data_IF_863853832504
#
_entry.id   IF_863853832504
#
_cell.length_a   1.000
_cell.length_b   1.000
_cell.length_c   1.000
_cell.angle_alpha   90.00
_cell.angle_beta   90.00
_cell.angle_gamma   90.00
#
_symmetry.space_group_name_H-M   'P 1'
#
loop_
_entity.id
_entity.type
_entity.pdbx_description
1 polymer ?
#
# COMPACT_ATOMS: atom_id res chain seq x y z
N UNK A 1 9.71 -26.99 -86.19
CA UNK A 1 8.73 -27.47 -85.11
C UNK A 1 9.22 -27.05 -83.63
N UNK A 2 9.55 -26.28 -82.92
CA UNK A 2 10.00 -25.78 -82.38
C UNK A 2 9.11 -26.12 -81.02
N UNK A 3 9.15 -26.64 -79.85
CA UNK A 3 8.04 -26.55 -79.06
C UNK A 3 8.47 -25.45 -77.78
N UNK A 4 7.67 -24.59 -77.70
CA UNK A 4 7.42 -23.69 -76.62
C UNK A 4 7.06 -24.08 -75.17
N UNK A 5 7.90 -24.30 -73.87
CA UNK A 5 7.32 -24.73 -72.82
C UNK A 5 6.86 -23.15 -72.16
N UNK A 6 5.87 -23.51 -71.37
CA UNK A 6 5.34 -22.60 -70.46
C UNK A 6 5.39 -23.09 -69.39
N UNK A 7 6.45 -22.42 -68.25
CA UNK A 7 6.43 -21.91 -66.86
C UNK A 7 5.59 -21.61 -66.60
N UNK A 8 4.69 -22.29 -65.54
CA UNK A 8 4.12 -21.60 -64.71
C UNK A 8 4.14 -21.73 -63.09
N UNK A 9 4.38 -20.33 -62.60
CA UNK A 9 5.10 -20.05 -61.32
C UNK A 9 3.69 -19.85 -60.61
N UNK A 10 3.54 -21.34 -59.26
CA UNK A 10 2.47 -20.60 -58.84
C UNK A 10 3.15 -20.30 -57.85
N UNK A 11 2.74 -18.64 -57.65
CA UNK A 11 2.87 -17.60 -55.64
C UNK A 11 2.37 -18.42 -54.50
N UNK A 12 2.96 -18.86 -54.12
CA UNK A 12 2.61 -19.23 -52.02
C UNK A 12 1.92 -18.09 -51.81
N UNK A 13 0.90 -17.85 -51.96
CA UNK A 13 0.84 -16.23 -50.59
C UNK A 13 0.90 -16.96 -48.94
N UNK A 14 1.78 -16.79 -48.34
CA UNK A 14 1.79 -16.57 -47.02
C UNK A 14 1.05 -15.72 -46.26
N UNK A 15 -0.42 -16.45 -45.81
CA UNK A 15 -1.03 -15.22 -44.49
C UNK A 15 -0.47 -15.44 -43.29
N UNK A 16 0.03 -14.08 -42.74
CA UNK A 16 0.44 -14.25 -41.70
C UNK A 16 -0.79 -14.15 -40.68
N UNK A 17 -0.96 -14.47 -39.78
CA UNK A 17 -1.76 -14.98 -38.63
C UNK A 17 -1.58 -13.72 -37.51
N UNK A 18 -1.71 -12.65 -37.39
CA UNK A 18 -1.99 -11.88 -36.91
C UNK A 18 -2.76 -12.56 -35.45
N UNK A 19 -1.57 -13.04 -34.32
CA UNK A 19 -2.13 -13.58 -32.73
C UNK A 19 -2.65 -12.29 -32.42
N UNK A 20 -3.76 -11.92 -32.34
CA UNK A 20 -4.06 -10.79 -31.48
C UNK A 20 -3.23 -11.70 -29.96
N UNK A 21 -2.60 -10.04 -29.40
CA UNK A 21 -2.59 -10.72 -28.09
C UNK A 21 -3.50 -10.87 -27.12
N UNK A 22 -3.68 -12.22 -26.55
CA UNK A 22 -4.71 -12.57 -25.18
C UNK A 22 -5.06 -11.88 -24.18
N UNK A 23 -5.93 -11.39 -24.21
CA UNK A 23 -6.64 -10.75 -23.11
C UNK A 23 -6.04 -11.39 -22.04
N UNK A 24 -5.25 -10.39 -21.16
CA UNK A 24 -4.96 -11.23 -19.89
C UNK A 24 -6.64 -11.00 -18.84
N UNK A 25 -6.85 -12.19 -18.44
CA UNK A 25 -7.96 -11.80 -17.79
C UNK A 25 -8.02 -10.88 -16.73
N UNK A 26 -8.79 -9.43 -16.87
CA UNK A 26 -8.07 -8.59 -15.88
C UNK A 26 -8.37 -9.18 -14.54
N UNK A 27 -7.55 -9.19 -13.86
CA UNK A 27 -7.00 -9.80 -12.21
C UNK A 27 -7.69 -8.91 -10.91
N UNK A 28 -8.22 -7.88 -11.68
CA UNK A 28 -8.80 -6.60 -10.68
C UNK A 28 -8.36 -5.63 -10.51
N UNK A 29 -6.94 -5.48 -10.27
CA UNK A 29 -6.17 -4.46 -10.07
C UNK A 29 -7.28 -3.19 -11.59
N UNK A 30 -7.21 -2.12 -10.49
CA UNK A 30 -7.59 -1.06 -11.42
C UNK A 30 -6.59 0.79 -11.28
N UNK A 31 -5.78 0.63 -12.80
CA UNK A 31 -4.65 1.84 -12.47
C UNK A 31 -5.77 2.92 -12.14
N UNK A 32 -4.96 3.69 -11.19
CA UNK A 32 -5.22 5.18 -10.62
C UNK A 32 -3.72 6.25 -11.26
N UNK A 33 -3.06 5.66 -11.96
CA UNK A 33 -2.49 6.74 -13.34
C UNK A 33 -0.94 5.72 -13.28
N UNK A 34 -0.01 6.54 -14.54
CA UNK A 34 0.72 5.66 -14.97
C UNK A 34 2.10 6.15 -14.38
N UNK A 35 3.47 5.48 -14.34
CA UNK A 35 4.63 6.00 -13.94
C UNK A 35 5.21 6.30 -12.39
N UNK A 36 6.15 6.41 -12.04
CA UNK A 36 6.63 6.49 -10.92
C UNK A 36 5.79 7.57 -9.79
N UNK A 37 5.37 8.48 -10.35
CA UNK A 37 4.62 9.77 -9.19
C UNK A 37 2.97 9.25 -9.39
N UNK A 38 2.80 7.79 -9.53
CA UNK A 38 1.19 7.53 -9.67
C UNK A 38 1.40 6.34 -8.56
N UNK A 39 2.34 6.04 -7.83
CA UNK A 39 2.49 5.22 -6.89
C UNK A 39 2.05 5.01 -5.66
N UNK A 40 1.03 4.28 -5.36
CA UNK A 40 0.29 4.38 -3.83
C UNK A 40 1.19 3.23 -2.13
N UNK A 41 1.47 4.89 -2.12
CA UNK A 41 2.83 4.34 -0.72
C UNK A 41 1.68 4.18 0.82
N UNK A 42 0.23 4.75 0.67
CA UNK A 42 -0.07 4.41 1.49
C UNK A 42 -2.18 4.38 1.84
N UNK A 43 -2.97 3.71 2.10
CA UNK A 43 -4.06 4.03 1.50
C UNK A 43 -5.31 4.33 2.58
N UNK A 44 -6.09 4.96 3.05
CA UNK A 44 -6.96 4.64 3.85
C UNK A 44 -8.17 5.03 3.77
N UNK A 45 -9.36 4.77 4.43
CA UNK A 45 -10.87 4.75 3.76
C UNK A 45 -11.60 6.31 4.43
N UNK A 46 -11.83 6.80 3.57
CA UNK A 46 -12.18 8.66 3.57
C UNK A 46 -13.74 8.22 3.72
N UNK A 47 -14.72 7.77 2.97
CA UNK A 47 -15.73 7.39 2.86
C UNK A 47 -16.74 5.87 2.06
N UNK A 48 -17.64 5.72 2.17
CA UNK A 48 -18.05 3.70 1.85
C UNK A 48 -19.70 4.03 1.57
N UNK A 49 -20.18 4.01 0.33
CA UNK A 49 -21.30 3.16 0.54
C UNK A 49 -21.80 2.12 0.05
N UNK A 50 -22.92 1.50 -0.56
CA UNK A 50 -23.38 0.21 -0.54
C UNK A 50 -22.28 -0.38 -1.83
N UNK A 51 -21.92 0.05 -2.70
CA UNK A 51 -21.16 0.21 -4.13
C UNK A 51 -19.87 1.37 -4.01
N UNK A 52 -19.76 2.01 -3.02
CA UNK A 52 -18.94 3.03 -3.67
C UNK A 52 -17.85 3.07 -2.51
N UNK A 53 -16.87 2.87 -2.47
CA UNK A 53 -15.62 3.39 -1.94
C UNK A 53 -14.79 4.44 -2.30
N UNK A 54 -14.34 5.85 -1.44
CA UNK A 54 -13.50 6.80 -1.30
C UNK A 54 -12.40 6.68 -0.65
N UNK A 55 -11.14 6.35 -1.35
CA UNK A 55 -10.18 6.28 -0.49
C UNK A 55 -9.19 7.59 -0.51
N UNK A 56 -8.48 7.80 0.55
CA UNK A 56 -6.96 8.78 0.85
C UNK A 56 -6.24 7.97 0.33
N UNK A 57 -5.39 8.18 -0.48
CA UNK A 57 -3.97 7.90 -0.95
C UNK A 57 -2.89 8.63 -0.80
N UNK A 58 -1.84 7.92 -0.17
CA UNK A 58 -0.63 9.09 -0.23
C UNK A 58 0.72 8.49 -0.87
N UNK A 59 1.40 9.73 -1.39
CA UNK A 59 2.32 9.24 -2.48
C UNK A 59 3.67 9.49 -1.61
N UNK A 60 5.03 8.48 -1.90
CA UNK A 60 6.34 8.71 -1.86
C UNK A 60 6.94 9.95 -2.63
N UNK A 61 5.94 11.03 -2.82
CA UNK A 61 6.46 12.01 -4.21
C UNK A 61 7.59 13.29 -3.28
N UNK A 62 8.38 13.88 -3.50
CA UNK A 62 9.95 14.31 -3.15
C UNK A 62 9.56 15.75 -3.10
N UNK A 63 9.19 16.26 -5.02
CA UNK A 63 9.84 17.37 -5.39
C UNK A 63 8.98 18.58 -5.37
N UNK A 64 8.90 19.74 -5.58
CA UNK A 64 7.94 20.49 -5.15
C UNK A 64 6.94 20.36 -6.82
N UNK A 65 5.62 20.46 -7.07
CA UNK A 65 4.88 20.40 -7.49
C UNK A 65 4.30 19.20 -7.48
N UNK A 66 4.64 18.01 -7.02
CA UNK A 66 4.28 16.44 -7.43
C UNK A 66 3.23 16.62 -6.09
N UNK A 67 2.33 15.75 -6.47
CA UNK A 67 1.21 15.72 -5.46
C UNK A 67 1.56 14.52 -4.65
N UNK A 68 1.02 15.05 -3.15
CA UNK A 68 1.23 13.75 -2.03
C UNK A 68 -0.20 13.48 -1.68
N UNK A 69 -0.96 13.81 -1.97
CA UNK A 69 -2.29 12.87 -2.30
C UNK A 69 -2.89 12.88 -2.92
N UNK A 70 -4.34 11.55 -3.23
CA UNK A 70 -5.16 11.95 -4.14
C UNK A 70 -6.16 11.20 -3.46
N UNK A 71 -7.23 11.70 -3.54
CA UNK A 71 -8.77 10.86 -3.85
C UNK A 71 -9.09 10.06 -4.47
N UNK A 72 -8.93 8.59 -4.56
CA UNK A 72 -9.52 7.61 -5.04
C UNK A 72 -11.03 7.52 -5.28
N UNK A 73 -12.28 7.26 -6.14
CA UNK A 73 -13.49 6.84 -5.84
C UNK A 73 -13.44 5.53 -6.60
N UNK A 74 -14.02 4.46 -6.19
CA UNK A 74 -14.81 3.25 -6.77
C UNK A 74 -15.58 3.24 -6.64
N UNK A 75 -16.41 2.87 -7.68
CA UNK A 75 -17.96 2.99 -7.84
C UNK A 75 -18.17 1.44 -8.75
N UNK A 76 -18.60 0.44 -7.81
CA UNK A 76 -18.60 -1.19 -8.22
C UNK A 76 -17.37 -2.04 -8.49
N UNK A 77 -16.39 -1.62 -7.74
CA UNK A 77 -15.06 -1.71 -7.51
C UNK A 77 -14.15 -1.30 -8.71
N UNK A 78 -14.43 -0.90 -9.39
CA UNK A 78 -13.30 0.18 -10.57
C UNK A 78 -13.55 1.55 -10.33
N UNK A 79 -12.08 1.72 -10.16
CA UNK A 79 -11.99 3.52 -10.48
C UNK A 79 -12.79 4.30 -11.09
N UNK A 80 -13.12 4.93 -10.77
CA UNK A 80 -14.50 6.29 -11.09
C UNK A 80 -13.79 7.82 -11.42
N UNK A 81 -12.90 8.25 -10.22
CA UNK A 81 -12.31 8.88 -10.95
C UNK A 81 -10.90 8.98 -9.57
N UNK A 82 -10.18 10.05 -10.07
CA UNK A 82 -8.43 10.43 -8.91
C UNK A 82 -8.81 11.17 -8.89
N UNK A 83 -8.84 12.36 -7.77
CA UNK A 83 -8.69 13.74 -7.64
C UNK A 83 -7.71 14.36 -6.74
N UNK A 84 -6.97 15.00 -7.46
CA UNK A 84 -5.60 15.44 -6.24
C UNK A 84 -6.26 15.86 -5.33
N UNK A 85 -5.49 15.87 -3.96
CA UNK A 85 -5.99 16.49 -2.42
C UNK A 85 -4.71 17.74 -2.53
N UNK A 86 -5.55 18.92 -1.95
CA UNK A 86 -4.25 19.90 -2.02
C UNK A 86 -4.05 19.97 -0.42
N UNK A 87 -2.38 20.13 -0.38
CA UNK A 87 -1.70 19.86 0.43
C UNK A 87 -1.15 21.30 1.08
N UNK A 88 -2.10 22.16 1.81
CA UNK A 88 -1.60 23.46 1.89
C UNK A 88 -0.67 23.86 3.05
N UNK A 89 0.63 24.75 2.86
CA UNK A 89 2.03 24.63 3.28
C UNK A 89 2.65 23.86 3.30
N UNK A 90 3.76 23.83 4.08
CA UNK A 90 5.26 22.55 3.66
C UNK A 90 4.32 21.48 3.25
N UNK A 91 5.02 20.94 2.07
CA UNK A 91 4.67 20.32 1.61
C UNK A 91 5.69 18.40 2.63
N UNK A 92 5.21 17.46 2.61
CA UNK A 92 5.82 16.54 3.25
C UNK A 92 6.88 15.60 2.16
N UNK A 93 7.67 15.12 2.47
CA UNK A 93 8.48 14.63 1.59
C UNK A 93 8.11 13.27 1.94
N UNK A 94 8.51 12.49 1.00
CA UNK A 94 8.11 10.64 1.02
C UNK A 94 7.36 10.09 1.98
N UNK A 95 5.89 10.22 1.89
CA UNK A 95 5.04 9.78 2.51
C UNK A 95 4.82 8.06 2.48
N UNK A 96 5.02 7.67 3.34
CA UNK A 96 4.45 5.62 2.89
C UNK A 96 3.54 5.46 3.35
N UNK A 97 2.55 5.95 4.46
CA UNK A 97 1.73 5.31 5.37
C UNK A 97 0.53 6.33 5.71
N UNK A 98 -0.67 6.12 5.90
CA UNK A 98 -1.98 6.74 6.01
C UNK A 98 -3.01 5.96 6.70
N UNK A 99 -3.54 6.43 8.25
CA UNK A 99 -4.19 6.07 8.85
C UNK A 99 -5.11 6.72 9.46
N UNK A 100 -6.52 6.18 9.59
CA UNK A 100 -7.46 7.40 9.98
C UNK A 100 -7.31 7.23 11.62
N UNK A 101 -7.85 8.27 11.89
CA UNK A 101 -7.59 8.05 13.78
C UNK A 101 -8.95 7.71 14.10
N UNK A 102 -8.91 6.63 15.25
CA UNK A 102 -9.81 5.67 15.60
C UNK A 102 -10.72 6.64 16.32
N UNK A 103 -12.18 6.91 15.82
CA UNK A 103 -13.22 7.91 16.49
C UNK A 103 -13.56 9.11 16.07
N UNK A 104 -12.39 9.58 15.11
CA UNK A 104 -12.23 10.99 14.49
C UNK A 104 -12.46 10.82 13.09
N UNK A 105 -13.76 11.23 12.19
CA UNK A 105 -14.39 11.65 11.36
C UNK A 105 -13.42 12.34 10.49
N UNK A 106 -12.92 12.34 9.28
CA UNK A 106 -12.07 12.94 8.52
C UNK A 106 -10.74 13.26 8.99
N UNK A 107 -10.69 12.94 10.34
CA UNK A 107 -9.14 13.29 10.76
C UNK A 107 -7.71 11.58 10.76
N UNK A 108 -6.92 12.05 9.94
CA UNK A 108 -5.92 11.09 9.57
C UNK A 108 -4.62 11.18 10.43
N UNK A 109 -3.41 10.15 10.50
CA UNK A 109 -1.80 10.40 10.66
C UNK A 109 -1.35 9.68 9.21
N UNK A 110 -0.54 10.33 8.51
CA UNK A 110 0.18 10.32 7.14
C UNK A 110 1.68 9.95 7.84
N UNK A 111 2.23 9.42 7.47
CA UNK A 111 3.54 9.18 8.25
C UNK A 111 4.77 9.08 6.84
N UNK A 112 5.78 9.85 6.93
CA UNK A 112 6.77 9.66 6.27
C UNK A 112 8.02 8.80 6.70
N UNK A 113 8.47 8.17 5.78
CA UNK A 113 9.83 7.12 5.75
C UNK A 113 10.76 7.77 6.82
N UNK A 114 11.02 8.91 7.21
CA UNK A 114 12.27 9.31 7.91
C UNK A 114 11.08 9.13 9.73
N UNK A 115 10.28 8.66 9.82
CA UNK A 115 8.85 8.84 10.66
C UNK A 115 8.42 10.31 11.30
N UNK A 116 8.91 10.94 10.39
CA UNK A 116 7.85 12.11 10.36
C UNK A 116 6.43 12.25 10.15
N UNK A 117 5.41 11.99 11.27
CA UNK A 117 4.16 11.87 11.53
C UNK A 117 3.25 13.40 10.88
N UNK A 118 1.89 13.85 10.50
CA UNK A 118 1.61 14.56 10.64
C UNK A 118 -0.08 14.47 10.55
N UNK A 119 -0.24 14.90 11.63
CA UNK A 119 -1.81 14.68 11.97
C UNK A 119 -2.59 15.59 10.86
N UNK A 120 -3.63 15.33 10.14
CA UNK A 120 -4.24 16.00 9.07
C UNK A 120 -5.94 16.01 9.33
N UNK A 121 -6.54 16.67 8.53
CA UNK A 121 -7.71 16.83 8.66
C UNK A 121 -8.11 16.73 7.07
N UNK A 122 -9.05 15.82 6.32
CA UNK A 122 -8.93 15.81 5.07
C UNK A 122 -11.06 16.33 4.71
N UNK A 123 -10.74 17.62 4.54
CA UNK A 123 -11.98 18.24 4.03
C UNK A 123 -12.18 18.61 2.84
N UNK A 124 -13.51 17.39 1.65
CA UNK A 124 -13.00 17.33 0.61
C UNK A 124 -12.52 17.12 -0.56
N UNK A 125 -11.29 17.94 -0.99
CA UNK A 125 -9.88 17.72 -1.29
C UNK A 125 -9.02 18.59 -0.99
N UNK A 126 -8.85 18.73 0.07
CA UNK A 126 -8.06 19.66 0.76
C UNK A 126 -7.87 18.92 2.38
N UNK A 127 -6.45 18.33 2.36
CA UNK A 127 -5.44 18.12 3.70
C UNK A 127 -5.11 19.37 4.36
N UNK A 128 -6.06 19.65 5.54
CA UNK A 128 -4.87 20.51 6.43
C UNK A 128 -4.57 19.91 7.64
N UNK A 129 -3.00 20.54 8.03
CA UNK A 129 -2.19 19.88 8.85
C UNK A 129 -2.55 20.14 10.08
N UNK A 130 -2.64 19.89 10.97
CA UNK A 130 -3.31 20.02 12.54
C UNK A 130 -2.26 20.06 13.54
N UNK A 131 -1.04 19.36 12.87
CA UNK A 131 0.09 19.10 13.70
C UNK A 131 0.60 18.20 13.15
N UNK A 132 2.09 18.07 13.62
CA UNK A 132 3.31 17.15 13.34
C UNK A 132 4.04 16.35 14.51
N UNK A 133 4.32 15.46 14.21
CA UNK A 133 5.18 14.70 15.51
C UNK A 133 6.30 13.68 14.66
N UNK A 134 7.56 13.39 15.48
CA UNK A 134 8.15 12.35 15.38
C UNK A 134 7.90 10.83 15.81
N UNK A 135 7.75 9.52 15.28
CA UNK A 135 7.92 8.69 15.91
C UNK A 135 8.59 8.50 16.68
N UNK A 136 8.95 7.68 18.09
CA UNK A 136 10.10 7.53 19.08
C UNK A 136 10.84 6.83 17.68
N UNK A 137 12.38 6.94 18.05
CA UNK A 137 13.51 6.70 17.19
C UNK A 137 13.84 4.85 17.58
N UNK A 138 13.42 4.49 16.28
CA UNK A 138 14.48 2.79 16.11
C UNK A 138 15.84 2.73 15.51
N UNK A 139 15.82 1.68 15.65
CA UNK A 139 17.27 1.44 15.21
C UNK A 139 17.76 1.82 14.08
N UNK A 140 19.29 2.39 13.85
CA UNK A 140 19.91 2.86 13.21
C UNK A 140 19.52 2.31 11.32
N UNK A 141 19.54 3.43 10.40
CA UNK A 141 18.99 2.78 9.10
C UNK A 141 17.36 2.16 9.06
N UNK A 142 16.77 2.34 9.93
CA UNK A 142 15.52 2.42 10.13
C UNK A 142 14.55 2.83 8.65
N UNK A 143 13.78 2.38 8.07
CA UNK A 143 13.01 3.42 7.25
C UNK A 143 11.60 2.54 7.52
N UNK A 144 10.38 3.86 7.61
CA UNK A 144 9.28 3.39 8.31
C UNK A 144 8.78 3.41 6.76
N UNK A 145 7.48 2.37 6.45
CA UNK A 145 6.41 2.34 5.76
C UNK A 145 5.49 2.05 5.89
N UNK A 146 5.27 1.91 6.99
CA UNK A 146 3.66 1.23 7.81
C UNK A 146 3.59 2.06 8.64
N UNK A 147 2.01 2.09 8.91
CA UNK A 147 1.24 2.85 10.29
C UNK A 147 0.29 2.50 10.47
N UNK A 148 -0.46 1.72 11.68
CA UNK A 148 -1.29 1.73 12.37
C UNK A 148 -1.99 2.07 13.36
N UNK A 149 -3.17 2.69 13.57
CA UNK A 149 -3.38 3.12 15.05
C UNK A 149 -4.50 2.09 15.54
N UNK A 150 -4.96 1.77 16.77
CA UNK A 150 -5.78 0.78 17.02
C UNK A 150 -6.44 0.81 18.77
N UNK A 151 -7.62 1.29 18.99
CA UNK A 151 -8.16 1.54 20.20
C UNK A 151 -8.24 -0.18 20.92
N UNK A 152 -7.76 -0.42 21.90
CA UNK A 152 -7.39 -1.38 22.95
C UNK A 152 -7.83 -0.98 24.07
N UNK A 153 -9.03 -1.15 24.60
CA UNK A 153 -9.48 -1.37 26.05
C UNK A 153 -9.21 0.69 26.38
N UNK A 154 -9.72 0.80 25.47
CA UNK A 154 -9.62 2.52 25.60
C UNK A 154 -8.49 3.41 25.94
N UNK A 155 -7.44 2.41 25.91
CA UNK A 155 -6.02 3.06 25.63
C UNK A 155 -6.19 2.82 23.53
N UNK A 156 -5.13 4.20 22.90
CA UNK A 156 -4.76 4.14 21.71
C UNK A 156 -3.31 3.65 21.55
N UNK A 157 -3.01 2.85 20.90
CA UNK A 157 -1.87 2.57 20.63
C UNK A 157 -1.84 2.80 18.59
N UNK A 158 -0.34 3.29 18.48
CA UNK A 158 0.23 3.51 17.00
C UNK A 158 0.91 1.76 17.15
N UNK A 159 1.13 1.31 15.60
CA UNK A 159 2.37 0.60 15.61
C UNK A 159 2.62 1.14 14.36
N UNK A 160 4.00 0.93 14.15
CA UNK A 160 4.89 1.13 12.75
C UNK A 160 6.00 0.47 12.78
N UNK A 161 6.08 0.07 11.40
CA UNK A 161 7.54 -0.82 11.13
C UNK A 161 8.51 0.01 10.04
N UNK A 162 9.80 -0.26 10.21
CA UNK A 162 11.02 -0.21 9.25
C UNK A 162 10.45 -1.73 8.39
N UNK A 163 10.85 -1.16 6.66
CA UNK A 163 10.63 -2.21 5.96
C UNK A 163 11.46 -3.43 6.18
N UNK A 164 12.65 -3.73 6.40
CA UNK A 164 13.73 -4.45 6.83
C UNK A 164 14.33 -4.32 5.29
N UNK A 165 15.06 -5.30 4.87
CA UNK A 165 15.72 -5.47 3.53
C UNK A 165 16.76 -6.93 3.69
N UNK A 166 16.09 -7.88 3.02
CA UNK A 166 16.72 -9.19 2.66
C UNK A 166 17.16 -10.18 3.73
N UNK A 167 18.52 -10.35 4.09
CA UNK A 167 18.64 -10.58 5.20
C UNK A 167 18.92 -9.48 6.71
N UNK A 168 18.44 -8.80 6.45
CA UNK A 168 18.06 -7.48 7.71
C UNK A 168 16.49 -7.76 7.87
N UNK A 169 15.89 -8.33 8.69
CA UNK A 169 14.24 -8.51 9.54
C UNK A 169 14.01 -7.28 9.29
N UNK A 170 12.47 -6.31 9.08
CA UNK A 170 12.05 -5.02 9.85
C UNK A 170 12.10 -5.37 10.97
N UNK A 171 11.71 -4.36 12.01
CA UNK A 171 11.04 -4.16 12.98
C UNK A 171 10.07 -3.57 13.22
N UNK A 172 9.06 -4.69 13.64
CA UNK A 172 7.73 -3.68 14.36
C UNK A 172 7.90 -3.12 15.28
N UNK A 173 7.14 -1.60 15.41
CA UNK A 173 7.41 -0.80 17.42
C UNK A 173 5.95 -0.81 17.37
N UNK A 174 5.51 -0.72 18.88
CA UNK A 174 4.54 -0.38 19.16
C UNK A 174 4.20 0.42 20.69
N UNK A 175 3.71 1.80 20.73
CA UNK A 175 3.35 2.45 21.77
C UNK A 175 2.29 3.01 21.95
N UNK A 176 1.83 3.16 23.07
CA UNK A 176 0.52 3.92 23.26
C UNK A 176 0.69 5.30 22.74
N UNK A 177 -0.20 6.13 22.47
CA UNK A 177 -0.30 7.63 21.67
C UNK A 177 -1.21 8.26 22.20
N UNK A 178 -0.74 9.70 22.66
CA UNK A 178 -2.08 10.75 22.84
C UNK A 178 -2.11 11.79 21.79
N UNK A 179 -3.34 11.43 21.02
CA UNK A 179 -3.46 12.16 19.79
C UNK A 179 -3.58 13.85 20.23
N UNK A 180 -3.88 13.87 21.33
CA UNK A 180 -4.44 15.31 21.08
C UNK A 180 -3.00 16.01 22.03
N UNK A 181 -1.90 15.49 22.04
CA UNK A 181 -0.64 16.02 22.18
C UNK A 181 0.41 15.47 21.51
N UNK A 182 -0.21 14.15 20.69
CA UNK A 182 1.12 14.30 19.69
C UNK A 182 2.49 13.88 19.79
N UNK A 183 2.24 12.52 21.14
CA UNK A 183 3.44 12.25 22.59
C UNK A 183 2.97 10.49 22.14
N UNK A 184 3.87 10.09 22.71
CA UNK A 184 4.13 8.45 23.07
C UNK A 184 4.50 8.35 23.70
N UNK A 185 3.91 7.28 24.15
CA UNK A 185 4.69 6.16 25.57
C UNK A 185 6.11 5.69 25.02
N UNK A 186 6.45 4.99 25.80
CA UNK A 186 7.74 4.00 26.06
C UNK A 186 7.72 3.18 24.20
N UNK A 187 8.23 3.12 23.71
CA UNK A 187 8.00 2.25 22.28
C UNK A 187 8.42 0.68 22.57
N UNK A 188 7.57 -0.66 22.36
CA UNK A 188 8.49 -1.99 22.12
C UNK A 188 8.41 -2.16 20.59
N UNK A 189 9.47 -3.18 21.08
CA UNK A 189 9.90 -3.52 19.05
C UNK A 189 9.87 -4.88 19.15
N UNK A 190 9.74 -5.52 18.38
CA UNK A 190 9.67 -7.25 17.71
C UNK A 190 10.40 -7.25 16.30
N UNK A 191 11.42 -8.12 16.15
CA UNK A 191 11.67 -8.21 14.74
C UNK A 191 10.31 -9.28 13.97
N UNK A 192 10.69 -8.97 12.45
CA UNK A 192 9.52 -9.75 11.59
C UNK A 192 10.29 -9.91 10.41
N UNK A 193 10.40 -11.25 9.86
CA UNK A 193 10.57 -11.58 8.76
C UNK A 193 9.18 -12.12 8.14
N UNK A 194 9.55 -12.39 6.58
CA UNK A 194 8.34 -13.79 5.89
C UNK A 194 9.49 -14.52 4.94
N UNK A 195 8.69 -15.12 4.14
CA UNK A 195 9.22 -16.01 3.55
C UNK A 195 9.36 -15.71 2.27
N UNK A 196 8.60 -14.89 1.93
CA UNK A 196 8.12 -14.61 0.43
C UNK A 196 7.79 -12.94 0.33
N UNK A 197 8.31 -11.86 -0.78
CA UNK A 197 8.93 -12.88 -1.94
C UNK A 197 10.44 -13.72 -1.52
N UNK A 198 10.97 -14.37 -2.08
CA UNK A 198 12.57 -14.70 -2.01
C UNK A 198 13.61 -14.06 -2.34
N UNK A 199 13.34 -12.60 -2.84
CA UNK A 199 14.74 -12.11 -3.32
C UNK A 199 14.16 -10.78 -3.39
N UNK A 200 15.26 -10.01 -3.46
CA UNK A 200 14.85 -7.98 -3.00
C UNK A 200 13.59 -7.61 -1.84
N UNK A 201 13.51 -8.39 -0.89
CA UNK A 201 12.53 -8.66 -0.20
C UNK A 201 12.44 -7.11 1.25
N UNK A 202 11.42 -6.76 0.96
CA UNK A 202 11.07 -5.65 2.05
C UNK A 202 9.91 -6.42 2.83
N UNK A 203 10.26 -7.24 4.19
CA UNK A 203 9.33 -7.60 4.55
C UNK A 203 8.14 -7.37 5.35
N UNK A 204 7.92 -5.68 5.50
CA UNK A 204 6.80 -5.06 5.93
C UNK A 204 7.19 -3.68 4.51
N UNK A 205 6.03 -3.57 4.17
CA UNK A 205 5.69 -2.59 3.28
C UNK A 205 4.49 -1.97 3.38
N UNK A 206 3.53 -2.54 4.17
CA UNK A 206 2.30 -1.84 4.82
C UNK A 206 1.76 -2.74 6.30
N UNK A 207 1.24 -2.38 7.09
CA UNK A 207 0.73 -3.24 8.02
C UNK A 207 -1.23 -2.32 8.22
N UNK A 208 -1.46 -3.13 8.38
CA UNK A 208 -3.10 -3.17 9.25
C UNK A 208 -3.85 -3.63 10.18
N UNK A 209 -4.50 -3.34 11.15
CA UNK A 209 -5.02 -3.71 12.31
C UNK A 209 -6.53 -4.04 12.36
N UNK A 210 -6.94 -5.16 12.37
CA UNK A 210 -8.70 -5.67 12.21
C UNK A 210 -8.96 -5.28 13.06
N UNK A 211 -10.54 -5.16 13.09
CA UNK A 211 -11.22 -4.88 14.54
C UNK A 211 -10.86 -6.23 15.79
N UNK A 212 -10.49 -7.33 15.54
CA UNK A 212 -10.16 -8.72 16.17
C UNK A 212 -8.46 -8.38 16.86
N UNK A 213 -7.75 -7.11 16.50
CA UNK A 213 -6.52 -6.80 16.82
C UNK A 213 -5.62 -7.73 16.00
N UNK A 214 -6.11 -8.67 14.86
CA UNK A 214 -4.96 -9.21 14.10
C UNK A 214 -4.11 -8.46 13.57
N UNK A 215 -2.74 -8.74 13.30
CA UNK A 215 -1.87 -7.44 12.50
C UNK A 215 -2.09 -8.49 11.01
N UNK A 216 -2.28 -7.53 10.11
CA UNK A 216 -2.04 -7.79 8.65
C UNK A 216 -0.83 -7.02 8.26
N UNK A 217 0.23 -7.80 7.07
CA UNK A 217 1.10 -6.82 6.86
C UNK A 217 1.45 -7.52 5.24
N UNK A 218 1.69 -6.65 4.27
CA UNK A 218 2.27 -6.74 3.11
C UNK A 218 3.97 -7.03 2.84
N UNK A 219 4.09 -7.57 2.31
CA UNK A 219 5.77 -8.05 1.58
C UNK A 219 5.46 -7.66 0.21
N UNK A 220 7.04 -7.30 -0.17
CA UNK A 220 6.71 -6.85 -1.39
C UNK A 220 8.43 -7.35 -1.82
N UNK A 221 8.67 -7.40 -2.93
CA UNK A 221 10.05 -7.47 -3.84
C UNK A 221 10.13 -6.24 -4.62
N UNK A 222 11.58 -5.47 -4.45
CA UNK A 222 12.14 -4.55 -4.92
C UNK A 222 13.31 -4.39 -5.55
N UNK A 223 12.96 -5.03 -6.71
CA UNK A 223 14.67 -5.10 -7.55
C UNK A 223 14.50 -4.04 -8.68
N UNK A 224 14.06 -2.71 -8.22
CA UNK A 224 14.38 -1.72 -8.80
C UNK A 224 13.65 -1.32 -9.51
N UNK A 225 13.12 -0.16 -10.07
CA UNK A 225 12.01 0.62 -11.46
C UNK A 225 11.20 -0.05 -11.94
N UNK A 226 11.66 -1.18 -12.80
CA UNK A 226 10.84 -1.85 -13.89
C UNK A 226 10.62 -2.80 -13.37
N UNK A 227 10.33 -3.51 -12.17
CA UNK A 227 10.37 -5.48 -11.43
C UNK A 227 11.60 -6.00 -11.79
N UNK A 228 10.64 -7.08 -12.05
CA UNK A 228 9.46 -7.81 -12.21
C UNK A 228 8.90 -7.91 -10.12
N UNK A 229 7.56 -7.19 -9.57
CA UNK A 229 7.51 -7.37 -8.35
C UNK A 229 6.64 -8.89 -8.26
N UNK A 230 6.56 -8.89 -6.89
CA UNK A 230 5.97 -9.92 -6.37
C UNK A 230 5.37 -9.21 -5.11
N UNK A 231 4.62 -9.93 -4.22
CA UNK A 231 4.02 -9.09 -3.14
C UNK A 231 3.15 -10.48 -2.13
N UNK A 232 3.08 -10.24 -1.32
CA UNK A 232 2.24 -11.37 -0.19
C UNK A 232 1.55 -10.36 0.82
N UNK A 233 0.61 -10.97 1.05
CA UNK A 233 -0.25 -10.50 3.01
C UNK A 233 -0.14 -11.78 3.35
N UNK A 234 0.00 -11.15 4.64
CA UNK A 234 0.32 -12.47 5.98
C UNK A 234 -0.66 -11.77 6.64
N UNK A 235 -1.08 -12.61 7.86
CA UNK A 235 -1.68 -12.47 8.77
C UNK A 235 -0.68 -12.48 9.52
N UNK A 236 -0.07 -11.93 10.52
CA UNK A 236 1.48 -11.80 10.98
C UNK A 236 1.27 -11.84 12.84
N UNK A 237 0.32 -11.57 12.98
CA UNK A 237 0.24 -11.70 14.42
C UNK A 237 -1.24 -11.19 15.31
N UNK A 238 -1.06 -10.40 16.50
CA UNK A 238 -1.70 -9.60 17.49
C UNK A 238 -1.24 -8.37 18.14
N UNK A 239 -2.02 -7.56 18.05
CA UNK A 239 -1.52 -6.72 18.93
C UNK A 239 -2.51 -7.09 20.66
N UNK A 240 -1.93 -7.15 21.19
CA UNK A 240 -2.11 -7.28 22.71
C UNK A 240 -2.94 -6.24 23.60
N UNK A 241 -3.48 -6.53 24.50
CA UNK A 241 -4.09 -5.28 25.48
C UNK A 241 -3.04 -4.50 26.14
N UNK A 242 -2.18 -5.09 26.44
CA UNK A 242 -0.71 -4.09 27.08
C UNK A 242 -0.14 -3.36 25.58
N UNK A 243 -0.53 -2.94 24.38
CA UNK A 243 0.00 -2.43 23.71
C UNK A 243 1.23 -3.21 23.06
N UNK A 244 1.70 -4.64 23.60
CA UNK A 244 2.74 -5.53 22.77
C UNK A 244 2.47 -6.13 21.65
N UNK A 245 3.36 -6.53 20.88
CA UNK A 245 2.58 -7.26 19.56
C UNK A 245 3.34 -8.64 19.65
N UNK A 246 2.32 -9.31 19.69
CA UNK A 246 2.81 -11.10 19.75
C UNK A 246 2.55 -11.55 18.15
N UNK A 247 3.89 -12.11 17.58
CA UNK A 247 4.04 -12.90 16.54
C UNK A 247 3.65 -13.75 16.41
N UNK A 248 2.69 -14.79 15.49
CA UNK A 248 2.72 -15.78 14.71
C UNK A 248 4.00 -16.51 15.11
N UNK A 249 4.43 -17.67 15.32
CA UNK A 249 5.77 -18.18 14.70
C UNK A 249 5.87 -18.33 13.35
N UNK A 250 4.97 -19.05 12.58
CA UNK A 250 4.68 -19.23 10.84
C UNK A 250 3.70 -17.90 10.58
N UNK A 251 4.01 -16.69 10.38
CA UNK A 251 2.88 -15.83 10.04
C UNK A 251 2.34 -16.68 8.49
N UNK A 252 0.89 -16.45 8.52
CA UNK A 252 -0.32 -17.19 7.74
C UNK A 252 -0.16 -16.34 6.22
N UNK A 253 0.27 -17.04 5.12
CA UNK A 253 0.41 -16.20 4.22
C UNK A 253 -1.19 -16.36 3.46
N UNK A 254 -2.31 -15.26 3.47
CA UNK A 254 -3.43 -15.08 3.22
C UNK A 254 -3.49 -14.25 1.79
N UNK A 255 -2.31 -14.06 0.80
CA UNK A 255 -2.52 -13.89 -0.53
C UNK A 255 -0.97 -13.71 -0.94
N UNK A 256 -0.94 -14.00 -2.44
CA UNK A 256 0.28 -13.68 -3.00
C UNK A 256 -0.57 -13.01 -4.55
N UNK A 257 0.69 -11.74 -4.68
CA UNK A 257 0.39 -10.88 -6.09
C UNK A 257 1.77 -11.10 -6.67
N UNK A 258 1.98 -11.59 -7.37
CA UNK A 258 2.75 -11.70 -8.53
C UNK A 258 2.23 -10.28 -9.18
N UNK A 259 3.61 -9.66 -9.86
CA UNK A 259 4.20 -8.93 -10.97
C UNK A 259 2.95 -7.26 -10.64
N UNK A 260 3.21 -7.30 -8.66
CA UNK A 260 2.82 -6.24 -8.16
C UNK A 260 3.29 -6.04 -6.77
N UNK A 261 3.86 -4.91 -6.58
CA UNK A 261 4.59 -4.28 -5.52
C UNK A 261 3.46 -3.81 -4.51
N UNK A 262 2.78 -4.16 -3.65
CA UNK A 262 1.88 -3.85 -2.10
C UNK A 262 2.50 -3.06 -2.05
N UNK A 263 2.15 -2.22 -1.32
CA UNK A 263 2.93 -1.08 -0.43
C UNK A 263 1.25 -0.62 0.22
N UNK A 264 0.72 -0.51 0.25
CA UNK A 264 -1.07 -0.38 1.16
C UNK A 264 -1.89 -1.21 0.70
N UNK A 265 -2.74 -1.13 2.17
CA UNK A 265 -3.85 -2.31 2.88
C UNK A 265 -4.44 -1.13 3.22
N UNK A 266 -5.86 -1.37 3.26
CA UNK A 266 -6.82 -1.37 4.23
C UNK A 266 -7.96 -2.19 4.23
N UNK A 267 -8.29 -2.33 5.30
CA UNK A 267 -9.53 -2.76 5.63
C UNK A 267 -10.96 -2.05 5.00
N UNK A 268 -11.80 -2.92 4.47
CA UNK A 268 -13.23 -2.27 3.81
C UNK A 268 -14.24 -2.29 4.56
N UNK A 269 -13.69 -3.61 5.95
CA UNK A 269 -15.01 -3.84 6.96
C UNK A 269 -14.49 -4.00 8.62
N UNK A 270 -14.89 -3.99 9.43
CA UNK A 270 -14.75 -4.58 10.69
C UNK A 270 -14.06 -5.51 10.40
N UNK A 271 -14.49 -6.97 9.91
CA UNK A 271 -13.89 -8.42 9.92
C UNK A 271 -12.34 -8.25 8.99
N UNK A 272 -12.31 -6.93 8.37
CA UNK A 272 -11.47 -7.28 7.43
C UNK A 272 -11.78 -8.69 6.51
N UNK A 273 -13.08 -9.02 6.01
CA UNK A 273 -13.46 -9.93 5.00
C UNK A 273 -13.21 -9.22 3.76
N UNK A 274 -13.10 -8.09 3.58
CA UNK A 274 -12.75 -7.63 2.29
C UNK A 274 -11.81 -6.52 2.51
N UNK A 275 -10.52 -6.39 1.59
CA UNK A 275 -9.37 -5.09 1.71
C UNK A 275 -9.25 -4.48 0.60
N UNK A 276 -8.68 -3.57 0.68
CA UNK A 276 -8.20 -2.37 -0.70
C UNK A 276 -6.80 -2.44 -0.42
N UNK A 277 -6.47 -2.73 -1.41
CA UNK A 277 -4.77 -2.80 -1.98
C UNK A 277 -4.82 -1.98 -2.32
N UNK A 278 -3.21 -1.16 -2.40
CA UNK A 278 -2.64 -0.37 -3.14
C UNK A 278 -1.27 -0.81 -4.18
N UNK A 279 -0.97 -0.34 -5.17
CA UNK A 279 0.46 -0.93 -5.74
C UNK A 279 1.13 0.20 -6.23
N UNK A 280 2.72 0.36 -5.81
CA UNK A 280 3.50 1.13 -6.21
C UNK A 280 4.64 0.67 -6.92
N UNK A 281 3.57 0.49 -8.10
CA UNK A 281 4.48 -0.63 -9.12
C UNK A 281 5.99 0.14 -10.27
N UNK A 282 6.08 1.28 -9.39
CA UNK A 282 7.00 2.33 -10.30
C UNK A 282 7.44 2.79 -10.84
N UNK A 283 7.92 2.41 -12.37
CA UNK A 283 7.86 2.62 -13.72
C UNK A 283 6.40 2.46 -14.08
N UNK A 284 5.50 1.38 -13.91
CA UNK A 284 4.42 0.73 -14.22
C UNK A 284 3.22 1.67 -13.42
N UNK A 285 3.37 2.54 -12.33
CA UNK A 285 2.32 3.14 -12.07
C UNK A 285 1.85 2.78 -10.71
N UNK A 286 0.72 3.14 -10.17
CA UNK A 286 0.30 2.99 -9.23
C UNK A 286 -1.57 2.19 -9.50
N UNK A 287 -1.75 1.48 -9.02
CA UNK A 287 -3.18 0.64 -9.20
C UNK A 287 -3.78 0.18 -7.63
N UNK A 288 -5.13 0.06 -7.39
CA UNK A 288 -6.25 0.01 -6.71
C UNK A 288 -6.79 -1.79 -6.78
N UNK A 289 -6.98 -2.32 -5.87
CA UNK A 289 -7.74 -3.55 -6.14
C UNK A 289 -8.63 -3.85 -4.82
N UNK A 290 -9.91 -3.92 -5.10
CA UNK A 290 -10.86 -4.51 -3.39
C UNK A 290 -10.76 -5.90 -3.75
N UNK A 291 -9.98 -7.18 -2.82
CA UNK A 291 -10.13 -8.61 -2.52
C UNK A 291 -10.76 -8.78 -1.31
N UNK A 292 -11.57 -9.64 -1.79
CA UNK A 292 -12.08 -10.71 -0.60
C UNK A 292 -10.98 -11.41 0.23
N UNK A 293 -10.55 -10.98 1.47
CA UNK A 293 -10.20 -11.92 2.23
C UNK A 293 -10.48 -13.51 2.39
N UNK A 294 -9.76 -14.36 1.85
CA UNK A 294 -9.71 -15.48 1.54
C UNK A 294 -10.48 -16.37 2.76
#
# INVERSE_FOLDING_TARGET
>A
MRLKYLSAAAAIAAAAVIQAPAAQAADGWQSIGDGMLAGVSGIAVLDRGWDRVDALVVRDNKKPGQNRAVRVRLVGGKVSTVDPIAWPGELPIDLEAVEQVPGRVGEYIALASSGKGFHIRVCGLTAEVLGTFQVPKGAEGDNYESFALKSVRGRLFAVWADRGQDSRASTLYSAEIDIAKLSFGAPRAVPFRVSYPERDVRHASDLEITEDNRILISSASDPGDSGPFDSAVYAAGKLRADGSIALAADPVKIGVYPGHKIEALTCLSASCGRLLYGTDDEEGGGSVRISSAG
#
